data_IF_478994576427
#
_entry.id   IF_478994576427
#
_cell.length_a   1.000
_cell.length_b   1.000
_cell.length_c   1.000
_cell.angle_alpha   90.00
_cell.angle_beta   90.00
_cell.angle_gamma   90.00
#
_symmetry.space_group_name_H-M   'P 1'
#
loop_
_entity.id
_entity.type
_entity.pdbx_description
1 polymer ?
#
# COMPACT_ATOMS: atom_id res chain seq x y z
N UNK A 1 -37.75 12.04 6.86
CA UNK A 1 -36.91 12.71 6.10
C UNK A 1 -35.17 12.23 5.82
N UNK A 2 -35.19 11.47 4.97
CA UNK A 2 -34.02 11.21 3.87
C UNK A 2 -33.24 11.86 3.58
N UNK A 3 -31.83 11.27 4.91
CA UNK A 3 -30.66 12.26 5.24
C UNK A 3 -29.75 11.69 3.93
N UNK A 4 -30.06 13.02 3.26
CA UNK A 4 -28.64 12.91 2.27
C UNK A 4 -27.58 12.49 2.57
N UNK A 5 -27.25 11.46 2.00
CA UNK A 5 -25.92 11.34 2.36
C UNK A 5 -24.86 11.98 1.45
N UNK A 6 -24.57 12.68 1.65
CA UNK A 6 -23.46 13.83 0.74
C UNK A 6 -22.28 12.96 0.82
N UNK A 7 -21.72 11.98 -0.04
CA UNK A 7 -20.56 11.31 -0.24
C UNK A 7 -19.61 12.52 -0.05
N UNK A 8 -18.85 12.31 1.24
CA UNK A 8 -17.54 12.86 1.68
C UNK A 8 -16.56 12.57 0.74
N UNK A 9 -16.39 13.60 -0.33
CA UNK A 9 -14.71 13.70 -1.11
C UNK A 9 -13.83 13.70 -0.89
N UNK A 10 -13.13 12.44 -0.57
CA UNK A 10 -11.60 12.67 0.01
C UNK A 10 -10.65 12.92 -0.91
N UNK A 11 -10.00 13.88 -0.18
CA UNK A 11 -8.11 13.98 -0.56
C UNK A 11 -7.72 13.17 -1.14
N UNK A 12 -6.44 12.39 -2.04
CA UNK A 12 -5.77 11.34 -2.34
C UNK A 12 -5.09 11.32 -0.86
N UNK A 13 -4.63 12.10 -0.51
CA UNK A 13 -3.75 12.13 1.05
C UNK A 13 -4.23 11.89 1.86
N UNK A 14 -6.18 11.99 2.27
CA UNK A 14 -7.10 11.82 2.97
C UNK A 14 -7.01 10.30 3.27
N UNK A 15 -7.70 10.17 1.81
CA UNK A 15 -7.39 8.33 1.62
C UNK A 15 -6.48 7.75 1.54
N UNK A 16 -5.22 8.00 1.43
CA UNK A 16 -4.48 7.32 1.92
C UNK A 16 -3.42 7.36 3.38
N UNK A 17 -3.73 8.16 3.97
CA UNK A 17 -3.81 8.08 5.41
C UNK A 17 -4.61 7.15 5.85
N UNK A 18 -6.20 7.33 5.75
CA UNK A 18 -6.95 6.64 6.31
C UNK A 18 -7.14 5.11 6.11
N UNK A 19 -6.84 4.45 4.88
CA UNK A 19 -5.90 3.35 4.66
C UNK A 19 -4.94 3.00 5.30
N UNK A 20 -4.07 3.62 5.43
CA UNK A 20 -2.93 3.06 6.17
C UNK A 20 -3.35 2.99 7.63
N UNK A 21 -3.92 3.72 8.85
CA UNK A 21 -4.65 3.69 10.08
C UNK A 21 -5.15 2.33 9.87
N UNK A 22 -5.99 2.03 9.17
CA UNK A 22 -7.35 0.88 9.35
C UNK A 22 -6.22 -0.23 8.78
N UNK A 23 -5.18 -0.14 8.09
CA UNK A 23 -4.34 -1.36 7.78
C UNK A 23 -3.28 -1.62 8.76
N UNK A 24 -2.84 -0.62 9.73
CA UNK A 24 -2.15 -0.80 10.51
C UNK A 24 -3.01 -1.14 12.18
N UNK A 25 -3.83 -0.83 12.34
CA UNK A 25 -4.77 -1.29 13.40
C UNK A 25 -5.52 -2.65 13.06
N UNK A 26 -5.74 -2.79 11.98
CA UNK A 26 -6.46 -4.08 12.04
C UNK A 26 -5.38 -5.90 11.30
N UNK A 27 -4.35 -5.37 11.10
CA UNK A 27 -3.62 -6.48 10.35
C UNK A 27 -2.36 -6.34 11.16
N UNK A 28 -1.45 -5.03 11.51
CA UNK A 28 -0.52 -5.22 11.89
C UNK A 28 0.72 -5.62 11.53
N UNK A 29 1.81 -6.31 11.95
CA UNK A 29 2.81 -6.93 11.00
C UNK A 29 2.53 -8.23 10.69
N UNK A 30 2.40 -8.51 9.01
CA UNK A 30 2.08 -9.48 8.66
C UNK A 30 3.11 -10.10 7.73
N UNK A 31 3.30 -11.35 7.39
CA UNK A 31 4.43 -12.16 6.36
C UNK A 31 3.34 -12.57 5.23
N UNK A 32 4.00 -11.93 3.68
CA UNK A 32 3.31 -12.63 2.35
C UNK A 32 4.75 -13.15 1.87
N UNK A 33 4.03 -14.17 0.79
CA UNK A 33 5.14 -14.76 -0.24
C UNK A 33 4.44 -14.40 -1.25
N UNK A 34 5.23 -14.32 -2.40
CA UNK A 34 4.55 -14.28 -4.11
C UNK A 34 6.29 -14.19 -4.90
N UNK A 35 5.74 -14.36 -6.03
CA UNK A 35 6.37 -13.72 -7.10
C UNK A 35 7.32 -12.42 -6.48
N UNK A 36 8.09 -12.64 -7.25
CA UNK A 36 8.87 -10.73 -7.41
C UNK A 36 8.85 -10.46 -8.80
N UNK A 37 7.99 -9.29 -9.18
CA UNK A 37 7.94 -8.85 -10.92
C UNK A 37 8.38 -6.86 -10.76
N UNK A 38 8.60 -6.26 -11.69
CA UNK A 38 8.54 -4.71 -11.91
C UNK A 38 9.89 -4.54 -10.79
N UNK A 39 10.86 -5.91 -10.59
CA UNK A 39 12.17 -4.96 -9.86
C UNK A 39 12.75 -4.09 -10.13
N UNK A 40 12.95 -2.95 -9.40
CA UNK A 40 14.26 -1.63 -9.61
C UNK A 40 14.81 -0.90 -8.66
N UNK A 41 16.55 -0.91 -8.71
CA UNK A 41 17.11 -0.65 -7.69
C UNK A 41 17.67 0.35 -7.59
N UNK A 42 17.38 1.67 -7.76
CA UNK A 42 17.97 2.79 -8.19
C UNK A 42 19.59 3.47 -7.62
N UNK A 43 20.36 4.19 -7.75
CA UNK A 43 21.60 4.59 -7.62
C UNK A 43 21.59 4.88 -5.58
N UNK A 44 20.27 5.08 -4.88
CA UNK A 44 20.09 5.90 -4.20
C UNK A 44 19.96 4.19 -3.18
N UNK A 45 20.07 3.78 -3.57
CA UNK A 45 19.46 2.04 -2.80
C UNK A 45 18.50 1.49 -2.42
N UNK A 46 17.32 2.34 -1.90
CA UNK A 46 16.21 1.53 -2.08
C UNK A 46 15.94 0.87 -3.25
N UNK A 47 14.76 -0.01 -2.84
CA UNK A 47 14.11 -1.30 -3.94
C UNK A 47 12.97 -1.44 -4.11
N UNK A 48 12.18 -1.01 -5.32
CA UNK A 48 10.54 -0.86 -5.81
C UNK A 48 10.69 -2.09 -6.65
N UNK A 49 9.36 -2.92 -6.12
CA UNK A 49 8.98 -4.57 -6.59
C UNK A 49 7.64 -4.45 -6.55
N UNK A 50 7.03 -4.96 -7.31
CA UNK A 50 5.89 -6.05 -7.26
C UNK A 50 5.84 -7.32 -6.55
N UNK A 51 4.39 -7.71 -5.34
CA UNK A 51 4.82 -8.78 -5.30
C UNK A 51 3.61 -9.22 -5.42
N UNK A 52 3.42 -10.37 -6.08
CA UNK A 52 1.91 -10.59 -6.83
C UNK A 52 1.97 -12.50 -6.35
N UNK A 53 0.86 -13.13 -7.02
CA UNK A 53 -0.22 -13.94 -7.00
C UNK A 53 -0.93 -14.64 -8.01
N UNK A 54 -1.83 -15.45 -8.49
CA UNK A 54 -2.67 -15.88 -9.38
C UNK A 54 -3.42 -14.99 -9.96
N UNK A 55 -3.88 -13.59 -8.85
CA UNK A 55 -5.24 -13.10 -8.52
C UNK A 55 -4.95 -11.96 -8.25
N UNK A 56 -3.88 -11.58 -7.72
CA UNK A 56 -3.39 -10.46 -6.69
C UNK A 56 -2.34 -9.59 -7.21
N UNK A 57 -1.85 -8.20 -6.77
CA UNK A 57 -0.23 -8.08 -6.65
C UNK A 57 -0.51 -6.45 -5.99
N UNK A 58 0.92 -6.13 -4.92
CA UNK A 58 0.61 -5.59 -4.03
C UNK A 58 2.39 -4.13 -4.84
N UNK A 59 1.99 -3.23 -4.62
CA UNK A 59 3.72 -2.52 -4.79
C UNK A 59 4.56 -2.63 -3.25
N UNK A 60 5.55 -2.70 -3.71
CA UNK A 60 6.58 -2.64 -2.52
C UNK A 60 7.79 -2.17 -2.18
N UNK A 61 8.24 -1.19 -1.46
CA UNK A 61 9.45 -0.45 -1.41
C UNK A 61 10.18 -1.31 0.07
N UNK A 62 11.65 -1.53 -0.30
CA UNK A 62 12.60 -1.90 0.36
C UNK A 62 13.69 -0.56 0.90
N UNK A 63 13.08 -0.02 1.64
CA UNK A 63 14.10 1.23 2.02
C UNK A 63 15.67 1.03 2.85
N UNK A 64 16.85 1.35 1.77
CA UNK A 64 18.16 0.82 2.53
C UNK A 64 17.99 1.45 4.02
N UNK A 65 18.84 0.60 5.24
CA UNK A 65 19.16 1.02 6.32
C UNK A 65 20.32 2.30 6.12
N UNK A 66 19.54 3.17 6.51
CA UNK A 66 20.85 4.67 6.72
C UNK A 66 21.71 4.39 7.45
#
# INVERSE_FOLDING_TARGET
MLSSQTSSIFTVSRLNQTVRLLLEQEMGQVWISGEISNFTQPASGHWYFTLKDDTAQVRCAMFRNS
#
